data_IF_596785343266
#
_entry.id   IF_596785343266
#
_cell.length_a   1.000
_cell.length_b   1.000
_cell.length_c   1.000
_cell.angle_alpha   90.00
_cell.angle_beta   90.00
_cell.angle_gamma   90.00
#
_symmetry.space_group_name_H-M   'P 1'
#
loop_
_entity.id
_entity.type
_entity.pdbx_description
1 polymer ?
#
# COMPACT_ATOMS: atom_id res chain seq x y z
N UNK A 1 31.25 13.00 -19.05
CA UNK A 1 29.72 13.08 -19.64
C UNK A 1 29.41 12.19 -18.41
N UNK A 2 28.37 12.58 -17.89
CA UNK A 2 27.43 11.53 -16.94
C UNK A 2 26.77 10.52 -18.00
N UNK A 3 26.68 9.73 -17.29
CA UNK A 3 26.22 8.34 -18.16
C UNK A 3 24.59 8.49 -18.04
N UNK A 4 23.91 9.39 -17.13
CA UNK A 4 22.79 9.51 -17.53
C UNK A 4 22.28 10.12 -18.48
N UNK A 5 22.88 11.04 -19.70
CA UNK A 5 22.86 11.69 -20.59
C UNK A 5 22.89 10.91 -21.93
N UNK A 6 23.50 9.40 -21.76
CA UNK A 6 23.43 8.32 -22.65
C UNK A 6 22.74 7.01 -22.26
N UNK A 7 22.91 6.46 -21.05
CA UNK A 7 21.63 5.52 -20.80
C UNK A 7 21.81 4.85 -19.43
N UNK A 8 20.57 5.99 -18.82
CA UNK A 8 20.62 5.03 -17.09
C UNK A 8 20.39 4.00 -16.84
N UNK A 9 19.97 3.22 -17.60
CA UNK A 9 19.67 1.71 -17.44
C UNK A 9 20.87 0.91 -18.53
N UNK A 10 21.66 0.81 -18.95
CA UNK A 10 22.54 0.23 -19.69
C UNK A 10 22.43 -1.77 -20.38
N UNK A 11 21.28 -1.89 -20.64
CA UNK A 11 20.66 -3.43 -20.09
C UNK A 11 21.44 -3.96 -21.73
N UNK A 12 21.21 -2.95 -22.77
CA UNK A 12 21.37 -3.43 -23.88
C UNK A 12 23.05 -3.75 -24.15
N UNK A 13 23.98 -2.82 -23.09
CA UNK A 13 25.59 -2.91 -23.40
C UNK A 13 25.57 -4.57 -22.78
N UNK A 14 24.69 -4.87 -21.64
CA UNK A 14 24.96 -6.35 -21.23
C UNK A 14 24.56 -6.96 -22.24
N UNK A 15 23.36 -7.10 -22.70
CA UNK A 15 22.92 -7.96 -23.99
C UNK A 15 24.26 -7.81 -25.00
N UNK A 16 25.10 -7.12 -25.40
CA UNK A 16 25.80 -7.31 -26.48
C UNK A 16 27.12 -7.79 -25.61
N UNK A 17 27.14 -7.61 -24.66
CA UNK A 17 28.35 -8.72 -23.87
C UNK A 17 27.82 -10.02 -23.55
N UNK A 18 27.00 -10.43 -23.84
CA UNK A 18 26.44 -11.82 -23.76
C UNK A 18 25.30 -12.43 -22.29
N UNK A 19 25.00 -10.75 -21.87
CA UNK A 19 23.83 -11.04 -20.82
C UNK A 19 22.99 -12.20 -20.95
N UNK A 20 22.37 -13.36 -20.72
CA UNK A 20 21.28 -13.71 -20.76
C UNK A 20 20.17 -13.80 -19.66
N UNK A 21 20.56 -13.16 -19.18
CA UNK A 21 19.44 -12.59 -17.66
C UNK A 21 19.95 -11.37 -17.56
N UNK A 22 19.56 -10.61 -17.02
CA UNK A 22 19.51 -9.10 -16.08
C UNK A 22 18.63 -9.21 -14.90
N UNK A 23 19.29 -8.04 -14.00
CA UNK A 23 18.57 -7.86 -13.20
C UNK A 23 18.70 -6.81 -12.87
N UNK A 24 17.84 -5.39 -13.23
CA UNK A 24 17.60 -3.97 -13.57
C UNK A 24 17.40 -3.30 -11.52
N UNK A 25 18.53 -2.25 -11.56
CA UNK A 25 17.74 -1.54 -10.24
C UNK A 25 17.47 -0.39 -10.58
N UNK A 26 16.36 0.38 -11.10
CA UNK A 26 15.84 1.52 -11.60
C UNK A 26 15.26 2.17 -10.51
N UNK A 27 16.36 3.07 -10.17
CA UNK A 27 15.58 4.22 -9.18
C UNK A 27 14.95 5.91 -9.75
N UNK A 28 14.09 5.30 -10.80
CA UNK A 28 13.66 6.31 -11.46
C UNK A 28 14.22 7.61 -11.44
N UNK A 29 15.78 7.76 -11.76
CA UNK A 29 16.55 8.95 -11.69
C UNK A 29 16.07 9.39 -13.08
N UNK A 30 16.24 10.84 -13.43
CA UNK A 30 15.91 11.55 -14.90
C UNK A 30 17.21 11.30 -15.64
N UNK A 31 17.02 10.74 -16.83
CA UNK A 31 17.71 10.66 -18.50
C UNK A 31 17.64 9.73 -19.07
N UNK A 32 18.33 9.37 -20.30
CA UNK A 32 17.93 8.46 -20.98
C UNK A 32 17.57 6.98 -20.77
N UNK A 33 16.69 6.37 -21.25
CA UNK A 33 16.22 4.96 -20.70
C UNK A 33 16.26 4.50 -22.12
N UNK A 34 16.55 3.06 -22.60
CA UNK A 34 16.48 2.40 -23.38
C UNK A 34 15.80 1.34 -22.79
N UNK A 35 14.91 0.85 -24.13
CA UNK A 35 14.66 -0.61 -23.54
C UNK A 35 15.24 -1.63 -24.10
N UNK A 36 15.21 -3.20 -23.38
CA UNK A 36 16.03 -4.42 -23.73
C UNK A 36 15.60 -4.47 -25.26
N UNK A 37 16.71 -4.86 -26.14
CA UNK A 37 16.62 -5.37 -27.16
C UNK A 37 16.75 -6.89 -27.40
N UNK A 38 15.85 -7.65 -27.77
CA UNK A 38 15.55 -9.41 -27.74
C UNK A 38 15.14 -9.30 -26.66
N UNK A 39 15.22 -11.19 -26.57
CA UNK A 39 14.51 -11.61 -25.70
C UNK A 39 15.03 -12.25 -24.65
N UNK A 40 15.52 -11.37 -23.84
CA UNK A 40 16.16 -11.63 -22.25
C UNK A 40 15.16 -11.54 -20.98
N UNK A 41 16.07 -12.43 -20.25
CA UNK A 41 14.72 -12.41 -18.88
C UNK A 41 15.36 -11.55 -18.24
N UNK A 42 14.63 -10.58 -17.67
CA UNK A 42 14.55 -9.09 -16.93
C UNK A 42 14.19 -9.46 -15.31
N UNK A 43 14.44 -8.80 -14.29
CA UNK A 43 13.68 -8.71 -13.40
C UNK A 43 13.96 -7.00 -13.23
N UNK A 44 13.33 -6.77 -12.34
CA UNK A 44 12.83 -4.83 -12.46
C UNK A 44 12.97 -4.64 -10.73
N UNK A 45 14.28 -3.89 -10.40
CA UNK A 45 13.76 -3.75 -8.86
C UNK A 45 13.55 -2.18 -8.84
N UNK A 46 12.20 -1.70 -8.57
CA UNK A 46 12.05 -0.34 -8.75
C UNK A 46 11.29 0.16 -7.58
N UNK A 47 11.98 0.96 -6.53
CA UNK A 47 10.76 1.65 -5.35
C UNK A 47 9.79 2.29 -5.79
N UNK A 48 8.75 1.77 -4.59
CA UNK A 48 7.17 2.08 -5.12
C UNK A 48 7.25 2.94 -3.95
N UNK A 49 8.11 3.38 -2.79
CA UNK A 49 7.78 4.39 -1.82
C UNK A 49 8.72 5.36 -2.34
N UNK A 50 8.69 6.75 -1.98
CA UNK A 50 9.52 7.65 -2.20
C UNK A 50 10.56 7.87 -1.89
N UNK A 51 11.73 7.55 -2.53
CA UNK A 51 13.65 7.59 -1.90
C UNK A 51 13.43 9.15 -1.81
N UNK A 52 14.40 9.57 -0.50
CA UNK A 52 15.09 11.02 -0.25
C UNK A 52 15.58 11.37 -1.79
N UNK A 53 15.69 12.74 -1.69
CA UNK A 53 16.76 12.97 -3.21
C UNK A 53 18.29 12.51 -2.69
N UNK A 54 19.26 12.25 -3.75
CA UNK A 54 20.54 11.78 -3.41
C UNK A 54 21.36 12.44 -3.23
N UNK A 55 21.24 13.99 -2.82
CA UNK A 55 22.26 14.84 -1.83
C UNK A 55 21.59 14.69 -0.24
N UNK A 56 20.70 14.15 0.07
CA UNK A 56 19.97 13.95 1.47
C UNK A 56 21.07 12.73 1.73
N UNK A 57 22.05 13.50 2.94
CA UNK A 57 23.55 13.27 3.73
C UNK A 57 22.38 12.45 4.93
N UNK A 58 21.22 12.37 5.10
CA UNK A 58 20.57 11.92 6.78
C UNK A 58 20.42 10.25 6.76
N UNK A 59 21.44 10.01 7.94
CA UNK A 59 21.68 8.77 8.19
C UNK A 59 20.21 8.09 8.51
N UNK A 60 19.49 8.72 9.19
CA UNK A 60 17.84 8.18 9.82
C UNK A 60 17.30 7.76 8.14
N UNK A 61 17.25 8.07 7.34
CA UNK A 61 16.90 8.37 5.58
C UNK A 61 17.59 7.23 4.87
N UNK A 62 18.98 7.32 5.00
CA UNK A 62 19.82 6.45 4.25
C UNK A 62 19.00 5.18 4.83
N UNK A 63 18.92 4.88 6.36
CA UNK A 63 18.56 3.96 6.71
C UNK A 63 17.65 3.31 6.23
N UNK A 64 16.52 4.10 6.18
CA UNK A 64 15.06 3.74 5.32
C UNK A 64 14.87 3.75 4.32
N UNK A 65 15.94 4.27 3.32
CA UNK A 65 16.27 3.97 2.29
C UNK A 65 16.64 2.42 1.79
N UNK A 66 17.59 2.35 2.10
CA UNK A 66 17.99 0.74 2.40
C UNK A 66 17.10 -0.20 2.71
N UNK A 67 16.38 -0.02 3.60
CA UNK A 67 14.56 -1.12 4.35
C UNK A 67 14.16 -1.13 2.54
N UNK A 68 13.52 0.33 2.13
CA UNK A 68 13.30 0.11 1.02
C UNK A 68 13.52 -1.03 0.06
N UNK A 69 15.05 -0.54 -0.19
CA UNK A 69 16.22 -1.18 -1.18
C UNK A 69 15.68 -2.61 -1.26
N UNK A 70 15.89 -3.31 -0.05
CA UNK A 70 15.85 -4.43 0.88
C UNK A 70 14.57 -5.03 0.26
N UNK A 71 13.31 -4.16 0.60
CA UNK A 71 11.94 -4.82 0.66
C UNK A 71 11.93 -5.11 -0.95
N UNK A 72 11.88 -3.77 -2.03
CA UNK A 72 11.78 -3.80 -3.28
C UNK A 72 12.12 -5.30 -3.63
N UNK A 73 13.57 -5.80 -3.99
CA UNK A 73 14.53 -6.53 -4.23
C UNK A 73 13.56 -7.99 -3.76
N UNK A 74 13.05 -8.16 -2.56
CA UNK A 74 12.73 -9.30 -1.51
C UNK A 74 11.43 -9.36 -2.87
N UNK A 75 10.51 -8.51 -2.92
CA UNK A 75 9.42 -8.83 -3.78
C UNK A 75 9.59 -8.78 -4.79
N UNK A 76 10.49 -8.10 -5.51
CA UNK A 76 10.40 -8.53 -7.10
C UNK A 76 11.05 -9.97 -7.21
N UNK A 77 11.80 -11.01 -6.09
CA UNK A 77 12.26 -12.59 -5.96
C UNK A 77 10.69 -12.92 -5.16
N UNK A 78 9.49 -12.84 -5.16
CA UNK A 78 8.68 -12.78 -4.96
C UNK A 78 8.88 -13.63 -2.85
N UNK A 79 10.34 -13.60 -2.61
CA UNK A 79 10.50 -13.58 -1.31
C UNK A 79 9.37 -12.60 0.08
N UNK A 80 8.79 -12.16 -0.16
CA UNK A 80 7.86 -11.07 0.22
C UNK A 80 6.78 -10.69 -0.55
N UNK A 81 5.76 -10.68 -0.12
CA UNK A 81 4.24 -9.30 -0.55
C UNK A 81 4.42 -8.64 -0.34
N UNK A 82 3.10 -7.76 -1.20
CA UNK A 82 2.90 -6.48 -1.06
C UNK A 82 3.16 -5.45 -2.43
N UNK A 83 2.75 -4.43 -2.63
CA UNK A 83 3.30 -2.96 -3.26
C UNK A 83 4.07 -2.17 -2.73
N UNK A 84 3.21 -1.04 -2.21
CA UNK A 84 3.43 -0.26 -1.18
C UNK A 84 3.89 -0.63 0.04
N UNK A 85 3.21 -1.34 1.36
CA UNK A 85 3.94 -1.64 2.37
C UNK A 85 4.36 -3.05 1.91
N UNK A 86 5.13 -3.91 2.76
CA UNK A 86 5.75 -4.79 2.83
C UNK A 86 5.38 -5.73 4.00
N UNK A 87 4.87 -7.46 2.90
CA UNK A 87 4.48 -8.14 4.58
C UNK A 87 4.99 -9.82 3.84
N UNK A 88 5.63 -10.23 4.88
CA UNK A 88 5.81 -11.47 4.93
C UNK A 88 5.30 -12.43 3.95
N UNK A 89 5.96 -13.70 3.04
CA UNK A 89 5.46 -13.95 2.15
C UNK A 89 4.24 -15.29 2.98
N UNK A 90 3.13 -15.13 1.79
CA UNK A 90 1.76 -15.93 1.62
C UNK A 90 1.10 -15.10 3.02
N UNK A 91 1.11 -13.98 3.60
CA UNK A 91 0.62 -13.52 4.50
C UNK A 91 -1.05 -13.20 3.84
N UNK A 92 -0.61 -11.93 2.75
CA UNK A 92 -1.74 -11.48 1.78
C UNK A 92 -2.62 -12.28 1.17
N UNK A 93 -1.81 -13.86 0.33
CA UNK A 93 -2.28 -14.72 -0.43
C UNK A 93 -3.61 -15.45 0.51
N UNK A 94 -2.62 -16.30 1.92
CA UNK A 94 -3.56 -16.83 2.22
C UNK A 94 -4.40 -15.95 3.13
N UNK A 95 -4.31 -15.19 3.46
CA UNK A 95 -5.73 -13.95 3.91
C UNK A 95 -6.97 -14.18 3.38
N UNK A 96 -6.38 -13.89 1.44
CA UNK A 96 -7.51 -13.70 0.78
C UNK A 96 -8.03 -14.86 0.38
N UNK A 97 -7.66 -16.24 -0.15
CA UNK A 97 -7.80 -17.21 -0.03
C UNK A 97 -9.25 -18.21 0.93
N UNK A 98 -8.42 -17.34 2.28
CA UNK A 98 -9.05 -17.95 3.59
C UNK A 98 -10.77 -17.08 3.69
N UNK A 99 -10.62 -15.93 3.20
CA UNK A 99 -11.75 -15.08 3.65
C UNK A 99 -12.61 -14.48 2.21
N UNK A 100 -11.79 -14.59 1.07
CA UNK A 100 -12.65 -14.40 -0.16
C UNK A 100 -14.05 -13.81 -1.00
N UNK A 101 -14.89 -15.34 -0.12
CA UNK A 101 -16.14 -15.40 -0.30
C UNK A 101 -16.99 -14.60 0.76
N UNK A 102 -16.39 -14.16 1.66
CA UNK A 102 -17.11 -14.14 2.82
C UNK A 102 -16.77 -12.15 2.23
N UNK A 103 -15.75 -12.04 2.10
CA UNK A 103 -15.45 -10.30 1.93
C UNK A 103 -16.58 -10.28 0.12
N UNK A 104 -16.48 -11.23 -0.83
CA UNK A 104 -17.65 -10.81 -1.76
C UNK A 104 -18.64 -10.58 -1.48
N UNK A 105 -19.26 -11.26 -0.13
CA UNK A 105 -20.48 -10.76 0.09
C UNK A 105 -20.59 -9.51 0.99
N UNK A 106 -19.86 -9.18 1.64
CA UNK A 106 -19.66 -8.05 2.42
C UNK A 106 -19.73 -6.69 1.36
N UNK A 107 -18.77 -6.80 0.34
CA UNK A 107 -18.58 -5.64 -0.87
C UNK A 107 -20.09 -5.92 -1.81
N UNK A 108 -20.74 -6.83 -1.79
CA UNK A 108 -21.58 -7.31 -2.84
C UNK A 108 -21.23 -7.27 -4.42
N UNK A 109 -19.69 -7.91 -4.22
CA UNK A 109 -18.80 -8.02 -5.66
C UNK A 109 -17.69 -9.14 -5.10
N UNK A 110 -17.22 -9.81 -6.48
CA UNK A 110 -16.24 -10.43 -6.47
C UNK A 110 -14.82 -9.83 -6.31
N UNK A 111 -14.71 -9.97 -4.90
CA UNK A 111 -13.09 -8.81 -4.88
C UNK A 111 -11.53 -9.89 -4.94
N UNK A 112 -10.82 -8.95 -5.84
CA UNK A 112 -9.48 -9.80 -6.24
C UNK A 112 -8.34 -10.04 -5.42
N UNK A 113 -7.42 -10.56 -5.45
CA UNK A 113 -6.54 -10.37 -4.36
C UNK A 113 -5.95 -8.73 -4.47
N UNK A 114 -5.66 -8.51 -5.91
CA UNK A 114 -5.08 -6.99 -6.18
C UNK A 114 -5.97 -5.64 -5.46
N UNK A 115 -6.90 -6.27 -5.46
CA UNK A 115 -8.49 -4.72 -5.05
C UNK A 115 -8.09 -4.67 -3.37
N UNK A 116 -8.06 -6.59 -3.13
CA UNK A 116 -7.70 -6.57 -1.01
C UNK A 116 -6.65 -5.78 -1.12
N UNK A 117 -5.09 -6.54 -1.77
CA UNK A 117 -4.13 -5.32 -1.14
C UNK A 117 -4.25 -4.25 -1.55
N UNK A 118 -4.46 -3.59 -2.17
CA UNK A 118 -4.92 -2.03 -2.41
C UNK A 118 -5.53 -1.62 -1.38
N UNK A 119 -6.14 -2.68 -0.67
CA UNK A 119 -7.60 -1.40 0.40
C UNK A 119 -6.28 -1.98 1.54
N UNK A 120 -6.04 -3.01 2.09
CA UNK A 120 -5.22 -3.21 2.86
C UNK A 120 -3.96 -1.68 2.87
N UNK A 121 -3.12 -2.10 1.70
CA UNK A 121 -2.51 -0.43 1.63
C UNK A 121 -2.90 0.86 1.76
N UNK A 122 -3.90 1.47 1.20
CA UNK A 122 -4.73 2.23 1.72
C UNK A 122 -5.08 2.94 2.90
N UNK A 123 -5.66 1.33 3.91
CA UNK A 123 -5.82 1.69 5.42
C UNK A 123 -4.32 2.41 5.75
N UNK A 124 -3.25 1.60 5.80
CA UNK A 124 -2.19 1.44 6.14
C UNK A 124 -1.49 3.51 6.08
N UNK A 125 -1.80 3.86 4.82
CA UNK A 125 -0.90 5.15 4.68
C UNK A 125 -2.33 6.09 5.41
N UNK A 126 -3.80 5.82 5.48
CA UNK A 126 -4.43 6.66 5.68
C UNK A 126 -3.85 6.61 7.83
N UNK A 127 -3.77 5.36 8.23
CA UNK A 127 -3.22 5.09 9.62
C UNK A 127 -2.03 5.30 9.95
N UNK A 128 -1.29 6.30 8.81
CA UNK A 128 0.48 6.69 8.45
C UNK A 128 0.98 5.50 9.70
N UNK A 129 1.14 4.34 9.11
CA UNK A 129 1.81 2.99 9.48
C UNK A 129 2.90 3.38 9.05
N UNK A 130 3.80 2.87 9.36
CA UNK A 130 5.46 2.89 8.92
C UNK A 130 5.33 1.68 7.90
N UNK A 131 6.53 2.73 6.40
CA UNK A 131 5.99 2.23 5.53
C UNK A 131 7.77 0.57 4.72
N UNK A 132 8.87 1.68 5.64
CA UNK A 132 9.86 0.54 5.66
C UNK A 132 9.72 -0.56 5.94
N UNK A 133 8.81 -1.22 7.24
CA UNK A 133 8.86 -2.47 7.80
C UNK A 133 8.43 -3.90 7.29
N UNK A 134 8.77 -5.03 7.32
CA UNK A 134 7.80 -5.89 7.07
C UNK A 134 7.02 -6.64 8.07
N UNK A 135 6.04 -6.68 7.59
CA UNK A 135 5.01 -6.70 8.66
C UNK A 135 4.48 -8.44 8.68
N UNK A 136 3.82 -8.74 9.66
CA UNK A 136 2.65 -9.83 9.52
C UNK A 136 1.80 -9.47 9.44
N UNK A 137 0.59 -9.85 8.71
CA UNK A 137 -1.02 -8.91 8.56
C UNK A 137 -1.32 -8.88 9.68
N UNK A 138 -1.06 -10.04 10.85
CA UNK A 138 -2.17 -9.88 11.90
C UNK A 138 -1.58 -8.54 12.74
N UNK A 139 -0.06 -8.57 12.93
CA UNK A 139 0.26 -7.61 13.52
C UNK A 139 0.06 -6.44 12.74
N UNK A 140 0.23 -5.81 11.46
CA UNK A 140 -0.45 -4.61 11.06
C UNK A 140 -1.85 -4.55 11.22
N UNK A 141 -2.41 -5.62 11.15
CA UNK A 141 -3.77 -4.98 11.76
C UNK A 141 -4.50 -4.75 13.27
N UNK A 142 -3.27 -5.44 14.02
CA UNK A 142 -3.37 -4.65 15.76
C UNK A 142 -2.87 -3.17 15.61
N UNK A 143 -2.26 -2.60 14.83
CA UNK A 143 -1.65 -1.54 14.72
C UNK A 143 -2.46 -0.52 14.30
N UNK A 144 -2.99 -0.67 13.24
CA UNK A 144 -4.11 -0.08 12.43
C UNK A 144 -5.43 -0.14 13.83
N UNK A 145 -6.09 -1.36 14.32
CA UNK A 145 -7.18 -0.65 15.30
C UNK A 145 -6.63 -0.27 16.41
N UNK A 146 -5.26 -0.09 17.05
CA UNK A 146 -4.90 0.85 18.48
C UNK A 146 -5.27 2.35 17.87
N UNK A 147 -4.87 2.34 16.41
CA UNK A 147 -4.48 3.84 16.00
C UNK A 147 -6.23 4.13 15.74
N UNK A 148 -7.16 3.40 15.32
CA UNK A 148 -8.72 3.85 15.21
C UNK A 148 -9.10 4.25 16.79
N UNK A 149 -8.59 3.17 17.95
CA UNK A 149 -9.39 3.61 19.00
C UNK A 149 -8.33 4.90 19.76
N UNK A 150 -7.18 5.07 19.68
CA UNK A 150 -7.03 6.35 19.94
C UNK A 150 -7.57 7.35 19.66
N UNK A 151 -8.21 7.20 17.69
CA UNK A 151 -8.75 8.21 17.15
C UNK A 151 -10.36 8.73 17.44
N UNK A 152 -11.17 7.69 18.33
CA UNK A 152 -12.13 7.82 18.96
C UNK A 152 -12.99 8.88 19.20
N UNK A 153 -11.79 9.83 20.26
CA UNK A 153 -11.99 10.88 20.14
C UNK A 153 -12.37 11.96 19.63
N UNK A 154 -11.67 11.94 18.50
CA UNK A 154 -11.95 12.77 17.36
C UNK A 154 -13.43 12.67 16.68
N UNK A 155 -13.93 11.30 16.27
CA UNK A 155 -15.22 11.22 16.13
C UNK A 155 -16.35 11.58 16.28
N UNK A 156 -16.36 12.25 17.50
CA UNK A 156 -17.53 12.90 17.99
C UNK A 156 -17.65 14.69 17.54
N UNK A 157 -16.65 15.04 17.20
CA UNK A 157 -16.54 16.07 16.76
C UNK A 157 -16.48 16.72 15.33
N UNK A 158 -16.13 15.35 14.49
CA UNK A 158 -16.46 15.02 13.27
C UNK A 158 -17.63 15.18 13.21
N UNK A 159 -18.71 14.51 13.83
CA UNK A 159 -20.30 14.21 13.57
C UNK A 159 -20.80 15.79 13.29
N UNK A 160 -20.04 16.93 14.36
CA UNK A 160 -20.35 17.90 14.73
C UNK A 160 -19.62 18.90 13.02
N UNK A 161 -18.62 18.81 13.05
CA UNK A 161 -17.94 19.42 11.81
C UNK A 161 -18.94 18.82 9.98
N UNK A 162 -19.67 18.04 10.29
CA UNK A 162 -20.02 17.34 8.97
C UNK A 162 -21.53 17.85 8.53
N UNK A 163 -22.20 18.02 10.04
CA UNK A 163 -23.37 18.90 10.14
C UNK A 163 -23.55 20.52 9.84
N UNK A 164 -22.08 20.93 9.95
CA UNK A 164 -22.06 21.98 9.79
C UNK A 164 -21.84 22.70 8.41
N UNK A 165 -21.43 22.13 7.64
CA UNK A 165 -20.67 22.15 5.90
C UNK A 165 -19.47 22.93 6.11
N UNK A 166 -19.06 22.87 7.02
CA UNK A 166 -17.63 23.70 6.68
C UNK A 166 -16.32 22.15 7.19
N UNK A 167 -16.08 21.80 6.20
CA UNK A 167 -15.28 20.74 5.68
C UNK A 167 -14.37 20.70 5.10
N UNK A 168 -13.13 20.98 5.14
CA UNK A 168 -12.08 20.26 4.80
C UNK A 168 -12.07 18.68 5.63
N UNK A 169 -12.45 17.65 4.33
CA UNK A 169 -12.18 16.12 5.13
C UNK A 169 -11.44 15.59 4.58
N UNK A 170 -10.59 15.48 6.11
CA UNK A 170 -9.17 13.98 6.04
C UNK A 170 -10.02 13.02 5.70
N UNK A 171 -9.58 11.60 4.19
CA UNK A 171 -9.45 10.92 4.07
C UNK A 171 -9.90 9.66 5.42
N UNK A 172 -9.13 9.90 6.37
CA UNK A 172 -8.93 9.09 7.27
C UNK A 172 -10.61 9.14 8.61
N UNK A 173 -10.99 10.55 8.73
CA UNK A 173 -12.03 11.29 9.30
C UNK A 173 -13.26 10.08 8.47
N UNK A 174 -12.91 10.25 6.76
CA UNK A 174 -14.74 9.69 6.41
C UNK A 174 -14.57 8.17 6.52
N UNK A 175 -13.27 7.13 6.60
CA UNK A 175 -13.40 6.52 6.77
C UNK A 175 -14.01 5.64 8.10
N UNK A 176 -12.95 6.64 9.10
CA UNK A 176 -13.92 6.52 10.92
C UNK A 176 -15.21 6.44 10.34
N UNK A 177 -15.93 7.82 9.72
CA UNK A 177 -17.28 7.83 10.06
C UNK A 177 -18.20 6.78 9.88
N UNK A 178 -17.43 6.02 8.39
CA UNK A 178 -18.04 4.78 7.72
C UNK A 178 -18.43 3.57 8.75
N UNK A 179 -17.07 3.38 9.07
CA UNK A 179 -16.29 2.54 10.40
C UNK A 179 -17.51 2.42 11.31
N UNK A 180 -18.11 3.49 12.01
CA UNK A 180 -18.68 3.86 13.10
C UNK A 180 -20.39 3.54 13.05
N UNK A 181 -20.56 4.00 11.29
CA UNK A 181 -21.78 3.74 11.45
C UNK A 181 -22.50 2.20 10.78
N UNK A 182 -21.40 1.70 10.37
CA UNK A 182 -21.71 0.40 9.79
C UNK A 182 -21.69 -0.42 11.62
N UNK A 183 -20.76 -0.41 12.62
CA UNK A 183 -20.36 -0.93 13.31
C UNK A 183 -21.25 -0.60 14.63
N UNK A 184 -22.53 0.20 13.87
CA UNK A 184 -23.73 0.87 15.36
C UNK A 184 -24.99 -0.03 14.34
N UNK A 185 -24.73 -0.43 13.25
CA UNK A 185 -26.06 -0.72 12.31
C UNK A 185 -26.80 0.58 11.89
N UNK A 186 -26.59 1.90 11.29
CA UNK A 186 -27.15 2.88 11.00
C UNK A 186 -27.48 2.52 9.84
N UNK A 187 -28.67 3.49 9.24
CA UNK A 187 -29.12 3.09 7.85
C UNK A 187 -28.01 4.04 6.81
N UNK A 188 -27.87 2.94 6.05
CA UNK A 188 -26.85 3.44 4.76
C UNK A 188 -27.20 4.40 3.66
N UNK A 189 -26.57 5.38 3.78
CA UNK A 189 -26.57 6.21 2.76
C UNK A 189 -26.09 6.53 1.68
N UNK A 190 -26.91 5.95 0.95
CA UNK A 190 -26.04 5.52 -0.80
C UNK A 190 -25.41 6.86 -1.75
N UNK A 191 -26.07 7.43 -1.39
CA UNK A 191 -25.27 8.47 -2.10
C UNK A 191 -23.96 9.03 -1.53
N UNK A 192 -23.68 8.83 0.13
CA UNK A 192 -22.47 9.43 0.78
C UNK A 192 -21.71 7.54 0.28
N UNK A 193 -21.88 6.82 0.25
CA UNK A 193 -21.27 5.35 -0.01
C UNK A 193 -20.88 5.86 -1.64
N UNK A 194 -21.87 6.37 -2.42
CA UNK A 194 -20.95 7.00 -4.04
C UNK A 194 -19.98 7.76 -3.85
N UNK A 195 -20.34 8.47 -3.42
CA UNK A 195 -19.36 9.79 -3.49
C UNK A 195 -17.70 9.67 -2.91
N UNK A 196 -17.73 8.64 -1.72
CA UNK A 196 -16.63 7.86 -1.12
C UNK A 196 -16.51 6.82 -0.98
N UNK A 197 -17.07 6.32 -2.16
CA UNK A 197 -16.36 4.53 -2.59
C UNK A 197 -15.77 3.88 -1.49
N UNK A 198 -14.27 4.58 -1.76
CA UNK A 198 -13.13 4.10 -1.06
C UNK A 198 -13.05 3.93 0.06
N UNK A 199 -13.36 4.95 0.27
CA UNK A 199 -13.39 4.88 2.12
C UNK A 199 -14.42 4.08 2.61
N UNK A 200 -15.79 3.89 1.78
CA UNK A 200 -16.87 3.04 2.33
C UNK A 200 -16.17 1.68 2.63
N UNK A 201 -15.44 1.19 1.10
CA UNK A 201 -14.51 -0.12 1.26
C UNK A 201 -13.48 -0.29 2.55
N UNK A 202 -12.80 0.82 2.45
CA UNK A 202 -11.81 0.77 3.83
C UNK A 202 -12.67 0.28 5.11
N UNK A 203 -13.81 1.32 5.26
CA UNK A 203 -14.68 1.15 6.33
C UNK A 203 -15.10 -0.33 6.79
N UNK A 204 -15.64 -0.72 4.75
CA UNK A 204 -16.61 -2.33 5.55
C UNK A 204 -15.45 -3.43 5.76
N UNK A 205 -14.15 -3.09 5.18
CA UNK A 205 -12.84 -4.54 5.39
C UNK A 205 -12.16 -3.57 7.17
N UNK A 206 -12.12 -3.04 7.64
CA UNK A 206 -12.14 -2.77 8.74
C UNK A 206 -12.94 -2.70 9.92
N UNK A 207 -14.24 -3.30 9.22
CA UNK A 207 -15.34 -4.05 10.22
C UNK A 207 -15.23 -5.17 10.50
N UNK A 208 -15.19 -5.84 9.35
CA UNK A 208 -14.52 -6.89 9.21
C UNK A 208 -13.30 -7.84 9.97
N UNK A 209 -12.36 -7.25 9.77
CA UNK A 209 -10.98 -7.26 10.47
C UNK A 209 -11.18 -7.28 11.73
N UNK A 210 -12.12 -5.92 12.48
CA UNK A 210 -12.46 -6.03 13.73
C UNK A 210 -13.13 -7.07 14.75
N UNK A 211 -14.03 -7.66 13.57
CA UNK A 211 -15.29 -8.71 14.06
C UNK A 211 -14.17 -9.98 14.14
N UNK A 212 -13.32 -10.75 13.18
CA UNK A 212 -12.77 -11.55 13.13
C UNK A 212 -11.16 -11.47 13.46
N UNK A 213 -10.34 -10.64 13.55
CA UNK A 213 -8.62 -10.14 13.99
C UNK A 213 -8.65 -9.23 14.61
N UNK A 214 -8.21 -9.51 15.65
CA UNK A 214 -7.74 -8.56 16.86
C UNK A 214 -7.67 -8.73 18.51
N UNK A 215 -7.87 -9.83 18.55
CA UNK A 215 -7.59 -9.91 19.91
C UNK A 215 -6.13 -10.75 20.08
#
# INVERSE_FOLDING_TARGET
>A
IDGGFYDNLPVNLAIELGATEAIIVDLRAPGLKRLPKGNIKTTYIRPKNKISFFLDFNKEQAKINMNFGYNDTMKAFKRLEGDYFTFRKDEITSFYEKNKDELSKIFNSKLTMKQLLKLIENIGKEFQLQEDLIYYLDDYFKIVKRKINSSEKISKEIEKQIKSKKISVNSKLITLFFLRNINNNKRENKTLNLFFAQNHKQALLLSYIGANYGE
#
